data_IF_862006486194
#
_entry.id   IF_862006486194
#
_cell.length_a   1.000
_cell.length_b   1.000
_cell.length_c   1.000
_cell.angle_alpha   90.00
_cell.angle_beta   90.00
_cell.angle_gamma   90.00
#
_symmetry.space_group_name_H-M   'P 1'
#
loop_
_entity.id
_entity.type
_entity.pdbx_description
1 polymer ?
#
# COMPACT_ATOMS: atom_id res chain seq x y z
N UNK A 1 -13.42 -6.47 10.18
CA UNK A 1 -12.17 -7.15 9.56
C UNK A 1 -11.92 -6.64 8.12
N UNK A 2 -10.54 -6.10 8.06
CA UNK A 2 -10.06 -4.54 7.19
C UNK A 2 -9.62 -5.80 5.71
N UNK A 3 -9.11 -6.47 5.87
CA UNK A 3 -8.49 -7.68 5.13
C UNK A 3 -9.71 -8.36 4.32
N UNK A 4 -10.03 -7.92 2.91
CA UNK A 4 -10.62 -8.84 2.18
C UNK A 4 -10.40 -9.37 1.06
N UNK A 5 -10.95 -9.89 0.39
CA UNK A 5 -10.70 -10.98 -0.85
C UNK A 5 -9.46 -10.39 -1.91
N UNK A 6 -9.66 -9.01 -1.94
CA UNK A 6 -9.06 -8.48 -3.11
C UNK A 6 -8.86 -7.20 -2.94
N UNK A 7 -8.98 -6.91 -1.25
CA UNK A 7 -7.99 -5.20 -0.85
C UNK A 7 -8.25 -5.20 0.70
N UNK A 8 -7.89 -3.97 1.11
CA UNK A 8 -7.55 -3.56 2.15
C UNK A 8 -8.88 -2.43 2.36
N UNK A 9 -9.92 -2.64 3.21
CA UNK A 9 -10.83 -1.80 3.82
C UNK A 9 -11.31 -1.51 4.64
N UNK A 10 -11.97 -0.27 5.24
CA UNK A 10 -12.41 -0.05 6.53
C UNK A 10 -12.86 2.01 6.66
N UNK A 11 -13.43 1.64 7.58
CA UNK A 11 -13.68 3.25 7.81
C UNK A 11 -12.78 3.79 8.48
N UNK A 12 -12.33 4.85 8.75
CA UNK A 12 -11.06 6.11 9.04
C UNK A 12 -11.26 5.86 10.39
N UNK A 13 -10.34 6.05 11.15
CA UNK A 13 -10.61 6.36 12.58
C UNK A 13 -11.08 5.08 13.10
N UNK A 14 -11.78 4.24 12.89
CA UNK A 14 -12.58 3.31 13.93
C UNK A 14 -12.08 2.05 13.46
N UNK A 15 -11.58 1.87 11.82
CA UNK A 15 -10.97 0.42 11.51
C UNK A 15 -9.96 0.39 11.13
N UNK A 16 -9.31 1.77 10.60
CA UNK A 16 -8.25 2.06 9.68
C UNK A 16 -7.51 3.31 10.04
N UNK A 17 -6.28 3.15 10.31
CA UNK A 17 -5.35 4.29 10.91
C UNK A 17 -4.07 4.77 10.28
N UNK A 18 -3.22 5.84 10.59
CA UNK A 18 -1.87 5.76 9.91
C UNK A 18 -1.30 4.51 11.12
N UNK A 19 -1.42 3.90 12.16
CA UNK A 19 -0.31 3.47 12.42
C UNK A 19 -0.92 2.10 12.14
N UNK A 20 -2.13 1.09 11.82
CA UNK A 20 -2.12 0.32 10.90
C UNK A 20 -1.95 0.30 9.38
N UNK A 21 -1.62 1.28 8.52
CA UNK A 21 -1.41 1.75 7.48
C UNK A 21 0.20 1.26 7.25
N UNK A 22 1.05 2.32 8.87
CA UNK A 22 2.63 1.98 8.62
C UNK A 22 2.89 0.31 8.77
N UNK A 23 1.90 -0.06 9.28
CA UNK A 23 1.89 -1.72 9.53
C UNK A 23 2.20 -2.21 7.84
N UNK A 24 1.41 -2.27 7.60
CA UNK A 24 1.12 -2.68 6.32
C UNK A 24 1.96 -2.30 5.22
N UNK A 25 2.64 -0.76 5.42
CA UNK A 25 3.09 -0.68 4.35
C UNK A 25 4.65 -1.39 4.52
N UNK A 26 4.86 -1.74 5.69
CA UNK A 26 6.33 -2.46 6.52
C UNK A 26 5.70 -3.70 6.11
N UNK A 27 5.08 -4.58 6.06
CA UNK A 27 4.29 -6.17 5.63
C UNK A 27 4.16 -6.12 4.50
N UNK A 28 3.60 -5.13 3.23
CA UNK A 28 4.05 -5.63 1.74
C UNK A 28 5.63 -4.87 1.44
N UNK A 29 5.89 -4.19 1.72
CA UNK A 29 7.48 -4.00 1.37
C UNK A 29 8.62 -5.19 1.67
N UNK A 30 7.69 -5.95 2.85
CA UNK A 30 8.99 -7.62 2.91
C UNK A 30 8.07 -8.45 2.14
N UNK A 31 6.92 -8.26 1.99
CA UNK A 31 6.43 -9.66 0.63
C UNK A 31 6.55 -9.21 -0.63
N UNK A 32 6.66 -7.55 -0.70
CA UNK A 32 6.52 -7.73 -2.32
C UNK A 32 7.97 -7.33 -2.74
N UNK A 33 8.93 -6.67 -2.64
CA UNK A 33 10.52 -6.63 -2.93
C UNK A 33 11.10 -5.18 -3.00
N UNK A 34 11.87 -4.64 -3.45
CA UNK A 34 12.50 -2.96 -3.17
C UNK A 34 12.20 -2.09 -4.22
N UNK A 35 11.23 -2.43 -5.08
CA UNK A 35 10.71 -1.05 -5.92
C UNK A 35 9.15 -0.95 -6.06
N UNK A 36 8.67 -0.54 -5.26
CA UNK A 36 7.34 -0.27 -4.74
C UNK A 36 6.43 1.40 -5.38
N UNK A 37 5.62 1.50 -6.27
CA UNK A 37 4.82 2.48 -6.68
C UNK A 37 3.58 2.76 -5.42
N UNK A 38 3.55 4.14 -5.25
CA UNK A 38 2.39 4.55 -4.45
C UNK A 38 1.89 5.89 -4.86
N UNK A 39 0.86 5.46 -4.91
CA UNK A 39 -0.22 6.41 -5.49
C UNK A 39 -1.73 6.39 -4.56
N UNK A 40 -2.65 7.42 -4.63
CA UNK A 40 -3.62 7.94 -3.54
C UNK A 40 -4.46 8.66 -4.17
N UNK A 41 -5.79 8.49 -4.30
CA UNK A 41 -7.35 9.48 -4.93
C UNK A 41 -7.04 10.54 -3.57
N UNK A 42 -8.13 11.17 -3.90
CA UNK A 42 -8.02 12.28 -3.31
C UNK A 42 -9.39 12.56 -1.67
N UNK A 43 -9.61 11.44 -1.54
CA UNK A 43 -10.07 11.31 -0.23
C UNK A 43 -9.00 11.96 1.14
N UNK A 44 -10.28 12.63 2.24
CA UNK A 44 -9.25 13.58 2.67
C UNK A 44 -8.56 12.43 3.41
N UNK A 45 -8.61 11.47 3.89
CA UNK A 45 -7.82 10.63 4.90
C UNK A 45 -6.56 9.93 3.93
N UNK A 46 -6.47 9.93 2.76
CA UNK A 46 -5.47 9.75 1.67
C UNK A 46 -4.45 9.78 1.94
N UNK A 47 -3.84 11.50 2.41
CA UNK A 47 -2.56 12.19 2.59
C UNK A 47 -1.73 11.61 3.69
N UNK A 48 -3.30 11.40 4.57
CA UNK A 48 -1.68 11.12 5.84
C UNK A 48 -2.10 9.46 5.79
N UNK A 49 -2.48 8.75 5.66
CA UNK A 49 -2.72 7.52 5.18
C UNK A 49 -1.27 7.03 4.21
N UNK A 50 -1.47 7.97 3.12
CA UNK A 50 0.02 7.72 2.23
C UNK A 50 1.18 7.66 2.93
N UNK A 51 1.13 8.80 4.18
CA UNK A 51 2.53 9.50 4.66
C UNK A 51 2.68 8.12 5.37
N UNK A 52 2.03 7.86 6.04
CA UNK A 52 2.25 6.86 7.12
C UNK A 52 2.78 4.83 6.30
N UNK A 53 1.99 5.06 5.21
CA UNK A 53 2.26 3.67 4.41
C UNK A 53 3.54 3.87 4.05
N UNK A 54 3.98 5.24 3.31
CA UNK A 54 4.98 5.01 2.57
C UNK A 54 6.62 5.29 3.58
N UNK A 55 5.94 6.09 4.65
CA UNK A 55 7.28 5.77 5.65
C UNK A 55 7.55 4.29 6.02
N UNK A 56 5.94 3.53 6.52
CA UNK A 56 6.66 1.61 6.78
C UNK A 56 7.41 1.07 5.36
N UNK A 57 7.02 1.44 4.30
CA UNK A 57 7.28 0.96 2.90
C UNK A 57 8.91 1.06 3.33
N UNK A 58 9.52 2.30 3.25
CA UNK A 58 10.62 2.66 3.70
C UNK A 58 12.04 2.11 4.41
N UNK A 59 10.76 2.34 5.60
CA UNK A 59 11.54 1.66 6.82
C UNK A 59 11.87 0.46 7.21
N UNK A 60 11.05 -0.77 5.83
CA UNK A 60 11.42 -1.86 5.83
C UNK A 60 12.74 -2.04 4.64
N UNK A 61 13.01 -0.64 4.16
CA UNK A 61 14.40 -0.67 2.95
C UNK A 61 13.93 -0.83 1.55
N UNK A 62 12.38 -0.83 1.39
CA UNK A 62 12.21 -0.59 -0.41
C UNK A 62 11.76 0.71 -0.48
N UNK A 63 12.41 1.19 -1.90
CA UNK A 63 12.36 2.45 -2.19
C UNK A 63 10.64 2.40 -2.86
N UNK A 64 9.82 3.50 -2.85
CA UNK A 64 8.93 4.28 -3.32
C UNK A 64 8.56 5.02 -4.00
N UNK A 65 8.10 5.20 -5.12
CA UNK A 65 8.03 5.49 -6.56
C UNK A 65 6.61 6.50 -6.25
N UNK A 66 6.64 7.73 -5.83
CA UNK A 66 5.57 8.33 -5.60
C UNK A 66 4.58 8.95 -6.92
N UNK A 67 3.68 8.43 -7.38
CA UNK A 67 3.24 8.89 -8.78
C UNK A 67 1.91 10.26 -8.50
N UNK A 68 1.58 10.35 -6.92
CA UNK A 68 0.76 11.30 -6.42
C UNK A 68 -0.93 11.26 -6.45
N UNK A 69 -1.90 11.86 -6.83
CA UNK A 69 -2.67 11.61 -7.11
C UNK A 69 -3.15 10.91 -8.99
N UNK A 70 -3.89 10.04 -8.55
CA UNK A 70 -3.68 9.03 -9.56
C UNK A 70 -5.09 8.42 -9.66
N UNK A 71 -5.83 7.94 -10.66
CA UNK A 71 -6.89 6.67 -10.71
C UNK A 71 -6.46 5.45 -11.22
N UNK A 72 -6.70 4.53 -10.86
CA UNK A 72 -6.23 2.93 -10.69
C UNK A 72 -5.40 2.63 -12.26
N UNK A 73 -6.24 2.69 -13.44
CA UNK A 73 -5.99 2.38 -14.39
C UNK A 73 -4.28 3.42 -14.61
N UNK A 74 -4.65 4.51 -13.99
CA UNK A 74 -2.75 5.34 -14.51
C UNK A 74 -1.75 4.73 -13.60
N UNK A 75 -1.87 4.04 -12.14
CA UNK A 75 -1.42 3.60 -11.01
C UNK A 75 -1.11 2.00 -11.73
N UNK A 76 -1.60 1.10 -12.28
CA UNK A 76 -1.38 -0.06 -13.16
C UNK A 76 -0.46 0.17 -14.06
N UNK A 77 -0.51 1.47 -14.93
CA UNK A 77 0.47 1.82 -16.11
C UNK A 77 1.96 1.62 -15.12
N UNK A 78 1.83 2.61 -14.50
CA UNK A 78 2.87 3.06 -13.57
C UNK A 78 3.64 2.05 -12.99
N UNK A 79 2.97 1.13 -12.41
CA UNK A 79 3.69 -0.16 -12.06
C UNK A 79 4.47 -1.30 -13.07
N UNK A 80 3.95 -1.07 -14.34
CA UNK A 80 4.37 -1.90 -15.24
C UNK A 80 5.57 -1.00 -16.03
N UNK A 81 5.42 -0.11 -16.46
CA UNK A 81 5.80 0.73 -17.65
C UNK A 81 7.32 1.26 -16.11
N UNK A 82 7.39 1.27 -15.23
CA UNK A 82 8.27 1.79 -14.67
C UNK A 82 9.09 0.11 -13.95
N UNK A 83 8.73 -0.81 -13.80
CA UNK A 83 9.29 -1.85 -13.90
C UNK A 83 9.71 -2.31 -12.45
N UNK A 84 8.41 -2.06 -11.36
CA UNK A 84 8.85 -2.01 -10.21
C UNK A 84 8.10 -3.40 -9.80
N UNK A 85 8.54 -3.85 -8.28
CA UNK A 85 8.07 -5.25 -8.25
C UNK A 85 6.55 -5.33 -7.97
N UNK A 86 6.35 -4.12 -6.84
CA UNK A 86 4.35 -4.38 -7.15
C UNK A 86 4.08 -2.72 -6.19
N UNK A 87 2.92 -1.97 -6.06
CA UNK A 87 2.33 -1.21 -5.53
C UNK A 87 0.95 -1.24 -4.96
N UNK A 88 0.67 -0.29 -4.39
CA UNK A 88 -0.30 0.11 -3.61
C UNK A 88 -0.84 1.32 -3.93
N UNK A 89 -2.49 1.51 -4.20
CA UNK A 89 -2.90 2.97 -4.32
C UNK A 89 -3.75 2.94 -3.22
N UNK A 90 -4.05 4.07 -2.53
CA UNK A 90 -4.69 4.32 -1.23
C UNK A 90 -6.14 4.61 -1.99
N UNK A 91 -7.15 3.79 -2.16
CA UNK A 91 -8.14 4.70 -2.56
C UNK A 91 -9.74 3.50 -1.53
N UNK A 92 -10.74 3.95 -1.76
CA UNK A 92 -12.09 2.50 -1.03
C UNK A 92 -12.78 2.83 -2.63
N UNK A 93 -12.48 3.26 -3.72
CA UNK A 93 -13.22 2.81 -5.06
C UNK A 93 -14.66 3.76 -4.71
N UNK A 94 -15.43 3.15 -4.66
CA UNK A 94 -17.14 3.23 -4.65
C UNK A 94 -17.43 3.60 -3.35
N UNK A 95 -16.58 3.39 -1.86
CA UNK A 95 -17.42 3.19 -1.19
C UNK A 95 -17.60 4.71 0.09
N UNK A 96 -18.31 5.01 0.60
CA UNK A 96 -18.96 6.63 1.30
C UNK A 96 -17.74 6.97 1.86
N UNK A 97 -17.35 8.39 1.73
CA UNK A 97 -16.37 9.01 2.41
C UNK A 97 -15.52 8.72 3.47
N UNK A 98 -16.27 8.09 4.29
CA UNK A 98 -15.43 7.61 5.79
C UNK A 98 -14.22 7.04 5.58
N UNK A 99 -14.90 5.75 4.33
CA UNK A 99 -14.38 4.69 3.95
C UNK A 99 -12.26 5.19 3.50
N UNK A 100 -11.36 4.58 3.34
CA UNK A 100 -10.65 4.63 2.45
C UNK A 100 -10.35 2.60 2.72
N UNK A 101 -8.97 2.22 1.81
CA UNK A 101 -8.29 1.24 1.84
C UNK A 101 -7.22 1.00 1.27
N UNK A 102 -6.41 -0.40 0.63
CA UNK A 102 -5.39 0.04 -0.18
C UNK A 102 -5.78 -1.07 -1.24
N UNK A 103 -5.62 -1.18 -2.16
CA UNK A 103 -5.36 -2.11 -3.28
C UNK A 103 -4.10 -2.36 -3.63
N UNK A 104 -3.51 -3.44 -4.22
CA UNK A 104 -2.44 -3.77 -3.76
C UNK A 104 -2.11 -4.63 -5.19
N UNK A 105 -0.52 -4.35 -6.06
CA UNK A 105 -0.73 -5.53 -7.11
C UNK A 105 0.97 -6.02 -7.08
N UNK A 106 1.08 -6.86 -7.53
CA UNK A 106 2.71 -7.10 -7.99
C UNK A 106 3.12 -6.64 -9.15
N UNK A 107 4.66 -7.23 -9.29
CA UNK A 107 5.02 -6.92 -11.00
C UNK A 107 3.83 -7.21 -11.58
N UNK A 108 4.12 -6.05 -12.47
CA UNK A 108 3.16 -5.92 -14.53
C UNK A 108 1.63 -5.78 -13.78
N UNK A 109 1.28 -5.13 -12.78
CA UNK A 109 0.21 -4.74 -12.11
C UNK A 109 -0.75 -5.84 -11.81
N UNK A 110 -0.33 -7.11 -11.37
CA UNK A 110 -1.31 -8.34 -11.17
C UNK A 110 -1.37 -7.81 -10.08
N UNK A 111 -2.65 -8.11 -9.45
CA UNK A 111 -3.75 -8.18 -8.18
C UNK A 111 -3.44 -9.24 -7.46
N UNK A 112 -3.55 -8.17 -6.33
CA UNK A 112 -2.85 -9.36 -5.08
C UNK A 112 -4.46 -9.81 -4.65
N UNK A 113 -4.59 -11.18 -3.98
CA UNK A 113 -6.06 -11.65 -3.78
C UNK A 113 -5.62 -12.52 -2.34
N UNK A 114 -6.88 -12.66 -1.59
CA UNK A 114 -6.81 -13.03 -0.14
C UNK A 114 -5.66 -14.26 -0.05
N UNK A 115 -5.41 -15.38 -1.16
CA UNK A 115 -4.96 -16.46 -1.22
C UNK A 115 -3.49 -16.44 -1.73
N UNK A 116 -3.34 -15.12 -2.14
CA UNK A 116 -2.16 -14.91 -3.41
C UNK A 116 -1.69 -13.32 -3.05
N UNK A 117 -1.24 -13.44 -1.16
CA UNK A 117 -0.98 -11.66 -1.10
C UNK A 117 -1.17 -11.02 0.07
N UNK A 118 -2.70 -11.20 0.10
CA UNK A 118 -2.95 -10.19 1.11
C UNK A 118 -3.27 -11.24 2.47
N UNK A 119 -3.42 -12.36 2.58
CA UNK A 119 -3.64 -13.27 3.59
C UNK A 119 -2.21 -13.10 4.65
N UNK A 120 -0.79 -13.58 3.43
CA UNK A 120 0.58 -13.31 4.07
C UNK A 120 0.66 -11.84 4.27
N UNK A 121 0.37 -10.63 4.14
CA UNK A 121 0.22 -9.27 4.88
C UNK A 121 -0.38 -8.80 5.90
N UNK A 122 -0.97 -9.56 6.16
CA UNK A 122 -2.72 -9.71 7.18
C UNK A 122 -1.23 -10.47 8.19
N UNK A 123 -1.09 -11.44 7.71
CA UNK A 123 -0.42 -12.33 8.99
C UNK A 123 0.86 -11.66 9.17
N UNK A 124 1.94 -11.02 8.74
CA UNK A 124 2.78 -9.95 8.73
C UNK A 124 2.39 -8.91 9.62
N UNK A 125 1.24 -8.49 9.30
CA UNK A 125 0.64 -6.87 9.92
C UNK A 125 0.55 -7.65 11.69
N UNK A 126 -0.22 -8.76 11.71
CA UNK A 126 -0.63 -9.43 13.34
C UNK A 126 0.53 -9.28 13.66
N UNK A 127 1.72 -10.45 13.00
CA UNK A 127 2.79 -10.65 13.66
C UNK A 127 3.62 -9.52 14.32
N UNK A 128 3.53 -8.37 13.23
CA UNK A 128 4.22 -7.13 14.08
C UNK A 128 5.77 -7.26 14.47
N UNK A 129 6.88 -7.96 12.98
CA UNK A 129 7.56 -8.65 13.67
C UNK A 129 8.58 -7.55 12.61
N UNK A 130 9.31 -6.46 12.11
CA UNK A 130 9.79 -5.55 11.67
C UNK A 130 11.08 -5.24 11.81
N UNK A 131 12.31 -5.91 11.21
CA UNK A 131 13.16 -5.95 12.01
C UNK A 131 14.56 -5.06 11.19
N UNK A 132 14.00 -4.47 9.55
CA UNK A 132 15.05 -3.81 8.88
C UNK A 132 15.58 -2.03 9.46
N UNK A 133 17.08 -2.44 8.99
CA UNK A 133 17.91 -1.33 9.31
C UNK A 133 18.51 -0.21 8.55
N UNK A 134 17.88 -0.83 6.99
CA UNK A 134 18.73 0.26 6.57
C UNK A 134 17.35 1.11 5.38
N UNK A 135 17.27 1.95 5.12
CA UNK A 135 16.00 3.27 4.74
C UNK A 135 16.03 2.66 3.37
N UNK A 136 14.89 2.67 2.87
CA UNK A 136 14.90 2.87 1.65
C UNK A 136 14.21 4.62 0.98
N UNK A 137 14.34 4.93 -0.22
CA UNK A 137 14.21 5.90 -0.59
C UNK A 137 12.91 6.47 -1.15
N UNK A 138 12.26 7.98 -0.60
CA UNK A 138 10.78 8.32 -1.35
C UNK A 138 11.30 9.00 -2.99
N UNK A 139 11.01 8.21 -3.93
CA UNK A 139 11.12 9.26 -5.78
C UNK A 139 9.90 9.69 -5.86
N UNK A 140 9.94 11.03 -6.57
CA UNK A 140 9.00 11.71 -7.08
C UNK A 140 9.10 11.46 -8.35
N UNK A 141 7.75 10.62 -9.10
CA UNK A 141 7.79 10.73 -10.75
C UNK A 141 6.64 11.75 -11.33
#
# INVERSE_FOLDING_TARGET
MIFKAYDIRGIYGEQLNEDIAYKIGRAFAMYIGSKIVVARDNRLSSDSLFEALTRGITDEGSDVYNIGLSTSPMFYFAVSNLVCDGGVIITASHNPPQYNGFKMVRSDAMPLSGEDGINQIKQLVEENNFYSSKKGLLRRW
#
